data_IF_981454697031
#
_entry.id   IF_981454697031
#
_cell.length_a   1.000
_cell.length_b   1.000
_cell.length_c   1.000
_cell.angle_alpha   90.00
_cell.angle_beta   90.00
_cell.angle_gamma   90.00
#
_symmetry.space_group_name_H-M   'P 1'
#
loop_
_entity.id
_entity.type
_entity.pdbx_description
1 polymer ?
#
# COMPACT_ATOMS: atom_id res chain seq x y z
N UNK A 1 -0.86 -25.43 -5.83
CA UNK A 1 -2.50 -24.08 -6.31
C UNK A 1 -2.57 -23.84 -7.17
N UNK A 2 -4.02 -23.27 -7.00
CA UNK A 2 -4.65 -22.71 -8.67
C UNK A 2 -5.60 -22.01 -8.17
N UNK A 3 -6.09 -21.06 -8.85
CA UNK A 3 -7.30 -19.66 -9.17
C UNK A 3 -8.40 -20.80 -9.58
N UNK A 4 -9.56 -20.26 -8.59
CA UNK A 4 -10.20 -20.87 -9.09
C UNK A 4 -12.06 -20.13 -9.05
N UNK A 5 -12.74 -20.18 -9.83
CA UNK A 5 -14.10 -19.50 -10.13
C UNK A 5 -15.42 -20.28 -8.98
N UNK A 6 -15.70 -19.40 -8.27
CA UNK A 6 -16.79 -19.45 -6.98
C UNK A 6 -17.99 -19.17 -7.45
N UNK A 7 -19.12 -19.73 -7.66
CA UNK A 7 -20.15 -19.19 -7.99
C UNK A 7 -21.36 -19.37 -6.81
N UNK A 8 -21.74 -17.84 -6.88
CA UNK A 8 -22.71 -17.71 -5.55
C UNK A 8 -23.99 -17.68 -5.80
N UNK A 9 -24.14 -16.95 -7.15
CA UNK A 9 -25.47 -16.77 -8.28
C UNK A 9 -25.55 -17.43 -9.34
N UNK A 10 -26.32 -17.05 -10.68
CA UNK A 10 -26.12 -17.25 -11.63
C UNK A 10 -25.43 -15.78 -12.29
N UNK A 11 -25.48 -15.06 -11.42
CA UNK A 11 -25.15 -13.57 -11.75
C UNK A 11 -23.76 -12.73 -11.02
N UNK A 12 -23.56 -13.65 -10.13
CA UNK A 12 -22.44 -13.40 -9.16
C UNK A 12 -21.65 -14.12 -8.82
N UNK A 13 -20.25 -13.95 -8.90
CA UNK A 13 -19.37 -14.95 -8.51
C UNK A 13 -18.47 -14.21 -8.07
N UNK A 14 -16.94 -14.68 -7.50
CA UNK A 14 -15.61 -14.25 -7.40
C UNK A 14 -14.90 -15.34 -7.47
N UNK A 15 -13.36 -14.60 -7.90
CA UNK A 15 -12.14 -16.85 -7.81
C UNK A 15 -11.61 -16.25 -6.22
N UNK A 16 -11.20 -17.67 -6.28
CA UNK A 16 -10.62 -17.87 -4.88
C UNK A 16 -9.17 -18.71 -5.16
N UNK A 17 -8.36 -19.11 -4.69
CA UNK A 17 -7.07 -19.93 -4.75
C UNK A 17 -7.54 -21.10 -4.07
N UNK A 18 -7.64 -22.36 -4.47
CA UNK A 18 -7.37 -23.57 -3.80
C UNK A 18 -6.18 -24.17 -3.78
N UNK A 19 -5.84 -24.82 -3.05
CA UNK A 19 -4.67 -26.04 -2.92
C UNK A 19 -4.92 -27.30 -3.82
N UNK A 20 -3.96 -28.34 -3.91
CA UNK A 20 -4.07 -29.29 -4.30
C UNK A 20 -4.84 -30.24 -4.17
N UNK A 21 -5.56 -30.06 -3.09
CA UNK A 21 -7.10 -31.03 -2.32
C UNK A 21 -8.32 -30.17 -2.98
N UNK A 22 -8.53 -28.78 -3.70
CA UNK A 22 -9.52 -28.33 -4.04
C UNK A 22 -9.83 -27.46 -2.95
N UNK A 23 -9.18 -27.42 -1.94
CA UNK A 23 -9.67 -26.43 -0.55
C UNK A 23 -9.34 -24.84 -0.86
N UNK A 24 -10.31 -24.46 -0.72
CA UNK A 24 -10.38 -22.83 -0.57
C UNK A 24 -8.92 -22.23 0.68
N UNK A 25 -7.93 -22.05 0.00
CA UNK A 25 -6.60 -21.30 1.13
C UNK A 25 -7.29 -20.32 1.75
N UNK A 26 -7.15 -20.35 3.29
CA UNK A 26 -8.38 -19.50 3.60
C UNK A 26 -7.96 -18.20 3.99
N UNK A 27 -6.96 -17.37 3.48
CA UNK A 27 -6.77 -16.06 3.89
C UNK A 27 -6.76 -15.62 2.26
N UNK A 28 -6.48 -16.39 1.48
CA UNK A 28 -6.70 -15.87 -0.10
C UNK A 28 -8.71 -16.16 -0.06
N UNK A 29 -9.38 -17.02 0.22
CA UNK A 29 -10.56 -16.83 0.26
C UNK A 29 -10.87 -15.59 0.78
N UNK A 30 -10.71 -15.21 1.65
CA UNK A 30 -11.38 -14.16 2.53
C UNK A 30 -11.13 -13.03 2.45
N UNK A 31 -10.05 -12.53 1.61
CA UNK A 31 -10.04 -11.74 1.24
C UNK A 31 -10.41 -11.34 -0.10
N UNK A 32 -10.30 -12.51 -1.41
CA UNK A 32 -10.64 -12.24 -2.77
C UNK A 32 -12.27 -12.01 -2.43
N UNK A 33 -12.65 -12.94 -1.58
CA UNK A 33 -14.33 -12.96 -1.17
C UNK A 33 -15.01 -11.24 -0.64
N UNK A 34 -13.90 -10.79 0.14
CA UNK A 34 -14.51 -9.59 0.53
C UNK A 34 -14.18 -8.13 -0.46
N UNK A 35 -12.79 -8.61 -1.13
CA UNK A 35 -12.92 -8.28 -2.59
C UNK A 35 -14.01 -7.86 -3.57
N UNK A 36 -14.56 -8.95 -3.95
CA UNK A 36 -15.63 -9.02 -4.60
C UNK A 36 -17.22 -8.38 -3.80
N UNK A 37 -17.14 -8.54 -2.78
CA UNK A 37 -18.65 -8.23 -2.16
C UNK A 37 -18.78 -7.48 -1.51
N UNK A 38 -17.55 -6.72 -0.42
CA UNK A 38 -17.04 -5.95 0.60
C UNK A 38 -16.75 -4.60 -0.34
N UNK A 39 -15.76 -5.07 -1.16
CA UNK A 39 -14.89 -3.46 -1.48
C UNK A 39 -15.56 -3.60 -3.24
N UNK A 40 -16.67 -4.14 -3.45
CA UNK A 40 -17.53 -4.04 -4.90
C UNK A 40 -16.49 -3.70 -6.35
N UNK A 41 -15.62 -5.26 -6.45
CA UNK A 41 -14.51 -5.06 -7.40
C UNK A 41 -15.22 -5.75 -8.31
N UNK A 42 -14.87 -5.64 -9.98
CA UNK A 42 -15.01 -6.51 -10.77
C UNK A 42 -14.91 -8.20 -10.71
N UNK A 43 -15.36 -8.61 -10.76
CA UNK A 43 -15.22 -10.26 -11.08
C UNK A 43 -13.67 -10.48 -11.87
N UNK A 44 -12.86 -9.96 -13.14
CA UNK A 44 -12.25 -9.74 -13.51
C UNK A 44 -11.02 -9.82 -12.71
N UNK A 45 -10.99 -8.51 -11.52
CA UNK A 45 -10.12 -8.23 -10.55
C UNK A 45 -9.83 -9.47 -9.80
N UNK A 46 -11.05 -9.85 -9.24
CA UNK A 46 -10.34 -11.33 -8.60
C UNK A 46 -9.94 -12.68 -9.09
N UNK A 47 -10.41 -12.23 -9.88
CA UNK A 47 -9.61 -13.15 -11.39
C UNK A 47 -8.36 -13.16 -11.31
N UNK A 48 -7.77 -12.04 -11.55
CA UNK A 48 -6.36 -11.29 -11.77
C UNK A 48 -5.63 -11.45 -10.14
N UNK A 49 -6.36 -11.31 -9.48
CA UNK A 49 -5.87 -11.58 -8.07
C UNK A 49 -5.39 -12.75 -7.65
N UNK A 50 -6.83 -13.60 -7.70
CA UNK A 50 -6.64 -15.09 -7.35
C UNK A 50 -5.20 -15.87 -8.26
N UNK A 51 -4.99 -15.72 -9.60
CA UNK A 51 -3.66 -16.13 -10.46
C UNK A 51 -2.55 -15.30 -9.95
N UNK A 52 -2.34 -14.33 -8.77
CA UNK A 52 -1.19 -13.95 -9.06
C UNK A 52 -0.83 -14.57 -7.49
N UNK A 53 -2.04 -14.35 -6.54
CA UNK A 53 -2.03 -15.03 -4.80
C UNK A 53 -1.32 -16.46 -5.36
N UNK A 54 -2.38 -17.26 -6.32
CA UNK A 54 -2.01 -18.61 -6.65
C UNK A 54 -0.41 -19.03 -6.33
N UNK A 55 0.15 -17.65 -7.46
CA UNK A 55 1.76 -17.83 -7.28
C UNK A 55 2.73 -17.86 -6.04
N UNK A 56 1.90 -16.58 -5.66
CA UNK A 56 3.03 -16.74 -4.27
C UNK A 56 2.81 -17.59 -3.38
N UNK A 57 1.33 -18.02 -3.12
CA UNK A 57 1.13 -19.09 -2.09
C UNK A 57 1.76 -20.58 -2.34
N UNK A 58 1.57 -20.98 -3.70
CA UNK A 58 2.61 -22.23 -3.98
C UNK A 58 3.86 -21.77 -3.90
N UNK A 59 4.32 -20.66 -3.94
CA UNK A 59 6.22 -20.35 -3.66
C UNK A 59 6.11 -20.40 -1.58
N UNK A 60 5.52 -19.53 -1.31
CA UNK A 60 5.75 -19.94 0.04
C UNK A 60 5.42 -21.36 0.67
N UNK A 61 4.48 -22.34 -0.26
CA UNK A 61 4.22 -23.60 -0.12
C UNK A 61 4.96 -24.87 -0.22
N UNK A 62 5.56 -24.41 -1.17
CA UNK A 62 7.32 -24.84 -2.01
C UNK A 62 8.64 -24.89 -1.08
N UNK A 63 8.46 -23.50 -0.40
CA UNK A 63 9.21 -23.85 0.88
C UNK A 63 9.36 -23.14 1.83
N UNK A 64 8.39 -24.37 2.72
CA UNK A 64 7.41 -24.43 3.84
C UNK A 64 7.68 -23.17 4.65
N UNK A 65 7.10 -22.17 4.01
CA UNK A 65 6.90 -20.65 4.61
C UNK A 65 5.16 -20.72 4.60
N UNK A 66 5.03 -19.92 6.16
CA UNK A 66 3.48 -19.56 6.42
C UNK A 66 3.50 -17.97 5.29
N UNK A 67 2.17 -17.18 5.62
CA UNK A 67 2.46 -15.75 5.71
C UNK A 67 3.59 -15.07 6.24
N UNK A 68 3.55 -15.06 7.10
CA UNK A 68 4.65 -14.25 8.25
C UNK A 68 5.85 -14.73 7.54
N UNK A 69 6.47 -16.11 7.59
CA UNK A 69 8.02 -16.35 6.83
C UNK A 69 7.85 -15.97 5.50
N UNK A 70 6.71 -16.05 4.69
CA UNK A 70 6.35 -15.67 3.67
C UNK A 70 6.43 -14.42 3.13
N UNK A 71 6.64 -13.28 3.97
CA UNK A 71 6.30 -11.62 4.01
C UNK A 71 7.71 -10.98 4.11
N UNK A 72 8.28 -11.98 5.18
CA UNK A 72 10.22 -12.01 5.60
C UNK A 72 10.74 -12.25 4.34
N UNK A 73 10.36 -13.31 3.79
CA UNK A 73 11.30 -13.40 2.38
C UNK A 73 10.58 -13.25 1.21
N UNK A 74 10.09 -11.72 1.34
CA UNK A 74 9.24 -11.59 -0.23
C UNK A 74 10.81 -10.87 -1.29
N UNK A 75 12.64 -10.66 -0.75
CA UNK A 75 12.98 -10.32 -1.40
C UNK A 75 13.37 -11.37 -2.12
N UNK A 76 13.15 -12.82 -1.96
CA UNK A 76 13.79 -13.94 -2.11
C UNK A 76 12.57 -14.47 -3.54
N UNK A 77 11.46 -14.26 -3.17
CA UNK A 77 10.37 -14.25 -3.98
C UNK A 77 10.56 -13.27 -5.29
N UNK A 78 10.86 -12.41 -4.91
CA UNK A 78 10.93 -11.16 -5.98
C UNK A 78 11.98 -11.92 -6.99
N UNK A 79 13.44 -12.33 -6.20
CA UNK A 79 14.25 -13.41 -7.22
C UNK A 79 14.11 -14.41 -8.09
N UNK A 80 12.96 -14.95 -7.04
CA UNK A 80 12.26 -16.20 -7.94
C UNK A 80 11.40 -15.87 -9.17
N UNK A 81 10.62 -14.94 -9.06
CA UNK A 81 9.81 -14.02 -9.91
C UNK A 81 10.58 -13.74 -11.63
N UNK A 82 12.13 -13.28 -11.35
CA UNK A 82 13.17 -12.84 -12.02
C UNK A 82 13.99 -13.87 -12.74
N UNK A 83 14.06 -14.95 -11.85
CA UNK A 83 15.25 -15.97 -12.67
C UNK A 83 14.00 -17.08 -13.45
N UNK A 84 12.97 -17.47 -12.70
CA UNK A 84 12.07 -18.40 -13.04
C UNK A 84 11.24 -18.60 -13.87
N UNK A 85 11.08 -18.81 -15.05
CA UNK A 85 10.17 -18.87 -16.38
C UNK A 85 8.99 -19.31 -15.93
N UNK A 86 8.05 -18.57 -16.58
CA UNK A 86 6.33 -18.86 -16.46
C UNK A 86 5.99 -20.24 -16.67
N UNK A 87 5.89 -21.30 -15.79
CA UNK A 87 5.56 -22.94 -16.53
C UNK A 87 3.92 -22.68 -16.70
N UNK A 88 2.81 -22.32 -15.98
CA UNK A 88 1.98 -22.28 -16.88
C UNK A 88 1.33 -21.94 -17.84
N UNK A 89 0.34 -22.91 -18.57
CA UNK A 89 -0.14 -22.79 -20.10
C UNK A 89 -0.91 -21.13 -19.97
N UNK A 90 -0.81 -20.48 -20.95
CA UNK A 90 -0.58 -19.07 -21.64
C UNK A 90 0.19 -18.07 -21.88
N UNK A 91 0.31 -17.43 -22.27
CA UNK A 91 1.00 -16.01 -22.74
C UNK A 91 2.36 -16.02 -22.06
N UNK A 92 3.31 -15.53 -22.01
CA UNK A 92 4.78 -15.88 -21.38
C UNK A 92 5.04 -17.18 -20.94
N UNK A 93 4.21 -18.37 -21.15
CA UNK A 93 4.95 -19.30 -21.13
C UNK A 93 6.74 -19.58 -21.32
N UNK A 94 7.77 -19.96 -20.54
CA UNK A 94 8.71 -20.29 -20.86
C UNK A 94 9.36 -18.62 -21.02
N UNK A 95 8.50 -17.57 -20.39
CA UNK A 95 9.88 -16.69 -20.16
C UNK A 95 9.35 -16.46 -18.75
N UNK A 96 10.77 -15.28 -18.64
CA UNK A 96 10.93 -14.57 -17.25
C UNK A 96 9.63 -13.18 -17.76
N UNK A 97 8.92 -12.77 -16.36
CA UNK A 97 8.08 -12.40 -15.95
C UNK A 97 8.56 -10.98 -16.32
N UNK A 98 7.88 -9.84 -17.44
CA UNK A 98 8.29 -8.38 -17.13
C UNK A 98 8.64 -7.71 -15.67
N UNK A 99 8.89 -6.74 -15.57
CA UNK A 99 9.03 -5.52 -14.48
C UNK A 99 7.01 -5.28 -14.10
N UNK A 100 6.31 -5.20 -15.40
CA UNK A 100 5.15 -4.91 -15.00
C UNK A 100 4.64 -5.91 -14.47
N UNK A 101 4.82 -7.32 -15.17
CA UNK A 101 4.04 -8.60 -14.59
C UNK A 101 4.17 -8.82 -13.16
N UNK A 102 5.61 -8.43 -12.49
CA UNK A 102 6.37 -8.12 -11.29
C UNK A 102 5.39 -7.53 -10.25
N UNK A 103 5.11 -6.06 -10.46
CA UNK A 103 4.71 -5.29 -9.81
C UNK A 103 3.07 -5.67 -9.36
N UNK A 104 2.47 -6.17 -10.53
CA UNK A 104 1.28 -6.41 -10.50
C UNK A 104 1.19 -7.42 -9.68
N UNK A 105 1.82 -8.69 -9.60
CA UNK A 105 1.50 -9.40 -8.57
C UNK A 105 1.99 -9.12 -7.38
N UNK A 106 3.05 -8.08 -7.19
CA UNK A 106 3.17 -8.05 -5.39
C UNK A 106 1.99 -6.52 -5.45
N UNK A 107 1.46 -6.48 -6.31
CA UNK A 107 0.25 -5.38 -5.51
C UNK A 107 -0.81 -6.21 -5.07
N UNK A 108 -1.21 -7.17 -5.66
CA UNK A 108 -2.17 -8.18 -5.00
C UNK A 108 -1.82 -9.05 -3.61
N UNK A 109 -0.55 -9.09 -3.63
CA UNK A 109 0.08 -9.54 -2.30
C UNK A 109 -0.25 -8.78 -1.47
N UNK A 110 0.38 -7.46 -1.63
CA UNK A 110 0.34 -6.09 -0.47
C UNK A 110 -0.83 -6.11 -0.16
N UNK A 111 -1.86 -6.23 -1.16
CA UNK A 111 -3.72 -6.07 -0.40
C UNK A 111 -3.65 -7.21 -0.13
N UNK A 112 -3.57 -8.50 0.12
CA UNK A 112 -3.58 -9.81 0.66
C UNK A 112 -3.54 -9.16 2.05
N UNK A 113 -1.85 -8.63 2.71
CA UNK A 113 -1.55 -8.41 3.34
C UNK A 113 -2.27 -7.45 4.63
N UNK A 114 -2.70 -6.57 3.63
CA UNK A 114 -3.51 -5.50 4.43
C UNK A 114 -5.04 -5.96 4.88
N UNK A 115 -5.42 -6.81 4.11
CA UNK A 115 -6.44 -7.36 4.38
C UNK A 115 -6.26 -8.66 5.64
N UNK A 116 -5.43 -9.29 5.65
CA UNK A 116 -4.92 -9.93 6.87
C UNK A 116 -4.63 -9.02 7.99
N UNK A 117 -4.00 -7.98 8.01
CA UNK A 117 -3.94 -6.85 8.92
C UNK A 117 -5.31 -6.70 9.57
N UNK A 118 -6.19 -5.98 8.52
CA UNK A 118 -7.12 -5.59 9.12
C UNK A 118 -8.47 -6.81 9.63
N UNK A 119 -8.34 -7.91 9.24
CA UNK A 119 -9.39 -8.97 9.96
C UNK A 119 -8.27 -9.50 11.58
N UNK A 120 -7.07 -8.88 11.94
CA UNK A 120 -6.57 -9.15 12.92
C UNK A 120 -5.58 -10.91 12.81
N UNK A 121 -5.75 -11.32 11.53
CA UNK A 121 -5.02 -12.35 11.41
C UNK A 121 -3.50 -12.24 11.22
N UNK A 122 -2.97 -10.97 11.30
CA UNK A 122 -1.31 -10.59 11.22
C UNK A 122 -1.45 -9.55 11.80
N UNK A 123 0.04 -9.30 12.40
CA UNK A 123 0.41 -8.22 13.56
C UNK A 123 0.52 -7.36 12.25
N UNK A 124 0.79 -6.17 12.55
CA UNK A 124 0.59 -4.33 11.70
C UNK A 124 1.74 -4.08 11.78
N UNK A 125 2.99 -4.60 12.26
CA UNK A 125 4.19 -5.24 11.93
C UNK A 125 4.62 -5.20 11.07
N UNK A 126 4.09 -6.32 10.30
CA UNK A 126 3.95 -6.37 8.80
C UNK A 126 3.96 -6.00 7.73
N UNK A 127 3.32 -4.96 7.99
CA UNK A 127 3.07 -3.50 7.16
C UNK A 127 4.57 -2.99 6.73
N UNK A 128 4.96 -3.08 7.71
CA UNK A 128 6.76 -2.11 7.69
C UNK A 128 7.57 -3.05 6.79
N UNK A 129 7.14 -4.59 6.44
CA UNK A 129 8.21 -5.35 5.68
C UNK A 129 7.57 -4.86 4.14
N UNK A 130 6.72 -4.81 3.71
CA UNK A 130 5.59 -4.35 2.52
C UNK A 130 5.87 -3.15 2.14
N UNK A 131 5.95 -1.87 2.61
CA UNK A 131 5.94 -0.65 2.62
C UNK A 131 7.38 -0.10 3.01
N UNK A 132 7.84 0.31 1.86
CA UNK A 132 9.45 1.24 2.44
C UNK A 132 8.35 2.87 2.81
N UNK A 133 9.23 3.68 3.70
CA UNK A 133 8.21 4.67 3.45
C UNK A 133 9.31 5.71 3.35
N UNK A 134 8.30 6.18 2.01
CA UNK A 134 8.98 7.08 1.38
C UNK A 134 9.61 8.28 2.32
N UNK A 135 10.71 8.69 1.41
CA UNK A 135 11.42 9.84 2.07
C UNK A 135 11.01 11.23 1.38
N UNK A 136 9.99 12.49 2.00
CA UNK A 136 9.37 13.35 1.61
C UNK A 136 10.41 14.22 1.00
N UNK A 137 12.03 14.44 1.01
CA UNK A 137 13.05 14.81 -0.08
C UNK A 137 12.64 14.48 -1.36
N UNK A 138 11.93 13.05 -2.08
CA UNK A 138 11.57 13.22 -3.26
C UNK A 138 10.35 13.59 -3.31
N UNK A 139 9.38 13.70 -2.54
CA UNK A 139 7.78 14.25 -3.04
C UNK A 139 8.18 15.53 -3.90
N UNK A 140 6.97 15.24 -4.64
CA UNK A 140 6.88 17.01 -5.46
C UNK A 140 6.40 17.71 -4.24
N UNK A 141 6.80 19.36 -4.89
CA UNK A 141 6.69 20.39 -3.18
C UNK A 141 5.03 20.56 -3.36
N UNK A 142 4.25 19.77 -4.40
CA UNK A 142 2.79 20.09 -3.66
C UNK A 142 1.98 18.77 -3.00
N UNK A 143 3.18 18.06 -2.80
CA UNK A 143 2.55 16.79 -1.78
C UNK A 143 3.60 16.39 -0.36
N UNK A 144 4.57 17.73 -0.30
CA UNK A 144 5.13 17.69 0.55
C UNK A 144 4.26 18.28 2.14
N UNK A 145 4.50 17.43 3.12
CA UNK A 145 3.05 18.70 4.31
C UNK A 145 3.90 19.94 4.98
N UNK A 146 2.76 20.89 4.31
CA UNK A 146 2.86 21.77 4.79
C UNK A 146 3.65 22.25 6.61
N UNK A 147 5.28 22.15 6.72
CA UNK A 147 5.49 22.07 7.97
C UNK A 147 7.36 21.21 7.83
N UNK A 148 7.41 20.34 6.92
CA UNK A 148 8.77 19.60 6.38
C UNK A 148 9.72 20.63 6.10
N UNK A 149 9.72 21.59 7.00
CA UNK A 149 11.46 22.45 7.07
C UNK A 149 12.36 22.19 7.98
N UNK A 150 13.24 21.17 7.34
CA UNK A 150 14.74 21.03 7.80
C UNK A 150 15.65 20.60 6.55
N UNK A 151 15.50 21.95 5.50
CA UNK A 151 16.16 22.08 4.74
C UNK A 151 18.28 22.12 5.10
N UNK A 152 18.58 20.56 5.33
CA UNK A 152 19.89 19.86 5.31
C UNK A 152 20.11 20.10 3.35
N UNK A 153 20.92 20.74 3.14
CA UNK A 153 21.35 21.09 1.89
C UNK A 153 22.60 21.07 2.09
N UNK A 154 22.97 19.79 1.48
CA UNK A 154 24.40 19.17 1.27
C UNK A 154 24.89 19.77 -0.26
N UNK A 155 25.99 20.59 -0.14
CA UNK A 155 26.53 21.03 -1.10
C UNK A 155 26.48 20.42 -2.51
N UNK A 156 25.64 20.52 -3.94
CA UNK A 156 26.05 20.13 -5.12
C UNK A 156 27.42 20.23 -5.05
N UNK A 157 28.25 19.84 -5.94
CA UNK A 157 29.51 20.16 -6.15
C UNK A 157 29.48 21.18 -7.07
N UNK A 158 29.99 22.44 -7.01
CA UNK A 158 30.11 23.64 -7.91
C UNK A 158 30.66 22.89 -9.45
N UNK A 159 29.80 23.75 -10.32
CA UNK A 159 30.24 24.20 -11.64
C UNK A 159 30.86 25.12 -11.76
N UNK A 160 32.22 25.82 -12.54
CA UNK A 160 32.74 27.13 -12.45
C UNK A 160 31.98 28.30 -12.79
N UNK A 161 31.86 28.95 -12.55
CA UNK A 161 31.62 30.39 -12.62
C UNK A 161 32.38 31.57 -11.67
N UNK A 162 32.90 32.49 -11.91
CA UNK A 162 33.79 33.45 -11.19
C UNK A 162 33.03 34.42 -10.01
N UNK A 163 34.22 34.52 -9.22
CA UNK A 163 34.03 35.29 -7.81
C UNK A 163 33.64 36.27 -8.12
N UNK A 164 32.87 36.55 -6.51
CA UNK A 164 33.21 37.59 -6.03
C UNK A 164 32.75 37.67 -4.24
N UNK A 165 33.47 38.18 -3.51
CA UNK A 165 33.00 37.72 -2.04
C UNK A 165 31.89 38.57 -1.69
N UNK A 166 31.28 38.14 0.21
CA UNK A 166 31.43 38.85 1.11
C UNK A 166 31.09 37.59 2.30
N UNK A 167 31.33 37.95 3.14
CA UNK A 167 31.17 36.68 4.96
C UNK A 167 29.95 37.25 5.50
N UNK A 168 30.11 36.51 7.03
CA UNK A 168 28.92 36.07 7.58
C UNK A 168 28.13 36.19 8.32
N UNK A 169 26.86 36.04 9.34
CA UNK A 169 26.94 36.06 10.87
C UNK A 169 25.42 35.11 10.80
N UNK A 170 26.19 34.37 12.13
CA UNK A 170 25.08 34.42 13.64
C UNK A 170 24.27 33.16 13.64
N UNK A 171 24.17 32.46 15.07
CA UNK A 171 23.91 30.99 15.46
C UNK A 171 22.84 30.62 16.63
N UNK A 172 22.14 29.80 16.70
CA UNK A 172 21.65 29.48 17.92
C UNK A 172 19.93 29.87 18.23
N UNK A 173 19.55 28.74 19.09
CA UNK A 173 19.33 27.64 19.59
C UNK A 173 18.51 26.68 19.15
N UNK A 174 18.20 25.51 19.58
CA UNK A 174 17.13 24.23 19.45
C UNK A 174 16.42 24.44 20.76
N UNK A 175 15.14 23.48 20.79
CA UNK A 175 14.59 23.16 21.57
C UNK A 175 13.29 22.29 20.84
N UNK A 176 13.92 20.65 20.97
CA UNK A 176 12.77 19.59 21.01
C UNK A 176 11.98 19.03 21.62
N UNK A 177 10.79 18.28 20.83
CA UNK A 177 10.04 18.03 21.47
C UNK A 177 9.36 17.04 20.48
N UNK A 178 9.18 15.55 21.04
CA UNK A 178 9.27 14.70 19.92
C UNK A 178 7.30 14.70 20.27
N UNK A 179 6.39 13.98 19.23
CA UNK A 179 5.25 13.98 19.63
C UNK A 179 4.65 12.75 18.75
N UNK A 180 4.30 11.52 19.61
CA UNK A 180 3.37 10.56 19.45
C UNK A 180 2.05 10.79 18.29
N UNK A 181 2.22 10.42 17.42
CA UNK A 181 1.41 10.69 15.98
C UNK A 181 0.54 9.26 15.69
N UNK A 182 -0.85 9.17 16.40
CA UNK A 182 -1.61 8.34 15.71
C UNK A 182 -1.97 8.14 14.43
N UNK A 183 -1.28 7.01 13.73
CA UNK A 183 -1.43 6.58 12.56
C UNK A 183 -2.63 5.86 12.19
N UNK A 184 -3.52 7.20 11.25
CA UNK A 184 -4.80 6.38 10.47
C UNK A 184 -4.12 6.26 8.95
N UNK A 185 -3.82 5.33 8.20
CA UNK A 185 -3.66 5.20 6.96
C UNK A 185 -4.88 5.47 6.12
N UNK A 186 -4.95 6.06 5.60
CA UNK A 186 -5.78 6.68 4.28
C UNK A 186 -4.96 5.71 3.12
N UNK A 187 -4.90 4.87 2.74
CA UNK A 187 -4.46 4.09 1.37
C UNK A 187 -5.56 4.42 0.10
N UNK A 188 -4.95 5.02 -0.51
CA UNK A 188 -5.46 5.12 -2.14
C UNK A 188 -4.80 4.48 -2.74
N UNK A 189 -5.00 3.48 -3.63
CA UNK A 189 -3.97 2.42 -4.49
C UNK A 189 -4.08 3.49 -5.49
N UNK A 190 -3.02 4.24 -6.16
CA UNK A 190 -3.04 4.39 -7.50
C UNK A 190 -1.93 3.42 -8.37
N UNK A 191 -3.04 3.35 -9.36
CA UNK A 191 -2.32 2.23 -10.53
C UNK A 191 -1.10 2.59 -11.31
N UNK A 192 -0.01 2.75 -10.25
CA UNK A 192 1.40 3.10 -11.26
C UNK A 192 2.69 2.29 -10.21
N UNK A 193 2.33 1.27 -9.35
CA UNK A 193 3.50 0.84 -8.42
C UNK A 193 4.29 1.78 -7.64
N UNK A 194 3.70 3.02 -7.28
CA UNK A 194 4.01 3.52 -6.36
C UNK A 194 2.70 4.23 -4.98
N UNK A 195 2.85 3.59 -3.65
CA UNK A 195 1.80 3.32 -2.97
C UNK A 195 2.71 4.57 -2.35
N UNK A 196 1.66 5.88 -2.51
CA UNK A 196 1.32 7.12 -1.59
C UNK A 196 0.79 7.08 -0.44
N UNK A 197 1.70 6.58 0.97
CA UNK A 197 0.98 6.36 2.27
C UNK A 197 0.39 8.14 2.54
N UNK A 198 -0.82 8.55 2.48
CA UNK A 198 -0.59 10.01 3.02
C UNK A 198 -0.84 10.19 4.60
N UNK A 199 -0.19 10.70 5.42
CA UNK A 199 -0.06 10.49 7.04
C UNK A 199 -1.09 11.74 7.24
N UNK A 200 -2.53 11.43 7.35
CA UNK A 200 -3.47 12.21 8.06
C UNK A 200 -3.05 12.55 9.23
N UNK A 201 -2.51 13.41 9.59
CA UNK A 201 -2.20 14.58 10.77
C UNK A 201 -3.55 15.36 11.08
N UNK A 202 -4.20 14.20 12.32
CA UNK A 202 -5.49 14.75 12.71
C UNK A 202 -4.69 15.82 14.54
N UNK A 203 -5.00 16.96 14.12
CA UNK A 203 -4.54 18.38 15.34
C UNK A 203 -5.80 17.46 16.81
N UNK A 204 -5.46 17.05 17.37
CA UNK A 204 -5.87 17.08 18.75
C UNK A 204 -5.74 18.61 19.26
N UNK A 205 -6.73 19.31 18.94
CA UNK A 205 -6.57 20.46 19.92
C UNK A 205 -7.02 20.08 20.77
N UNK A 206 -5.94 21.19 22.28
CA UNK A 206 -5.52 21.28 23.20
C UNK A 206 -6.23 22.68 24.09
N UNK A 207 -7.39 22.69 24.82
CA UNK A 207 -7.73 23.74 25.72
C UNK A 207 -9.38 24.03 25.44
N UNK A 208 -9.90 23.42 26.75
CA UNK A 208 -11.23 24.36 26.98
C UNK A 208 -10.45 25.57 27.85
N UNK A 209 -10.89 27.18 27.97
CA UNK A 209 -12.43 27.19 28.61
C UNK A 209 -12.70 28.79 28.31
N UNK A 210 -13.83 29.02 29.17
CA UNK A 210 -14.67 28.91 28.89
C UNK A 210 -15.80 30.19 28.42
N UNK A 211 -17.29 29.12 28.39
CA UNK A 211 -18.71 30.50 28.13
C UNK A 211 -19.03 32.38 27.20
N UNK A 212 -19.21 32.17 26.51
CA UNK A 212 -20.02 33.37 26.21
C UNK A 212 -20.98 33.29 24.83
N UNK A 213 -21.99 33.48 25.08
CA UNK A 213 -23.16 33.31 24.41
C UNK A 213 -23.39 32.38 22.84
N UNK A 214 -24.52 31.60 22.88
CA UNK A 214 -25.29 31.44 21.35
C UNK A 214 -25.74 32.62 20.31
N UNK A 215 -25.64 32.56 19.18
CA UNK A 215 -27.00 31.99 18.83
C UNK A 215 -27.14 30.91 17.72
N UNK A 216 -27.75 30.21 17.03
CA UNK A 216 -27.50 29.07 16.36
C UNK A 216 -28.02 30.11 15.10
N UNK A 217 -29.37 29.46 14.14
CA UNK A 217 -28.81 27.85 13.72
C UNK A 217 -28.02 27.80 12.05
N UNK A 218 -27.30 26.88 11.46
CA UNK A 218 -27.80 26.90 9.79
C UNK A 218 -27.69 25.29 9.00
N UNK A 219 -29.04 25.06 9.41
CA UNK A 219 -29.58 23.82 8.16
C UNK A 219 -29.27 23.98 6.83
N UNK A 220 -28.15 23.98 6.03
CA UNK A 220 -28.06 23.96 4.57
C UNK A 220 -28.10 22.71 3.69
N UNK A 221 -28.94 22.80 2.57
CA UNK A 221 -29.25 21.51 2.12
C UNK A 221 -28.79 21.46 0.63
N UNK A 222 -28.43 20.60 -0.13
CA UNK A 222 -28.03 20.42 -1.47
C UNK A 222 -28.19 19.26 -1.90
N UNK A 223 -29.59 18.96 -2.32
CA UNK A 223 -29.51 19.22 -4.05
C UNK A 223 -28.60 17.65 -5.05
N UNK A 224 -29.48 17.07 -5.79
CA UNK A 224 -29.61 16.04 -6.70
C UNK A 224 -29.64 16.91 -7.65
N UNK A 225 -28.71 16.69 -8.95
CA UNK A 225 -28.82 17.21 -10.48
C UNK A 225 -28.33 16.17 -10.99
N UNK A 226 -29.95 15.86 -11.40
CA UNK A 226 -29.85 14.88 -13.15
C UNK A 226 -29.73 15.87 -13.61
N UNK A 227 -28.94 15.48 -15.17
CA UNK A 227 -29.18 15.88 -16.46
C UNK A 227 -28.68 15.14 -17.43
#
# INVERSE_FOLDING_TARGET
MQALRVALTDTLAYWTVVDDDWRPVPSADAYLRHLRLGADRAEGTTRSYASDLACYLSWCEATGRDLLAGVQALGSFVTMLKTTPVTRAGAGRGQVRSAGRINHVLAAVRELYKHAVAEHTLDASVLTLLYEVGDDRHLPAELRPEGSGTSLSGPTPPRPAHAAHRAPDARAPRRGGGVAADISLLAGSLLDGHLVVLRAARRRGVGAAPLGSAPGPFCCRARLLDA
#
